data_IF_236263547761
#
_entry.id   IF_236263547761
#
_cell.length_a   1.000
_cell.length_b   1.000
_cell.length_c   1.000
_cell.angle_alpha   90.00
_cell.angle_beta   90.00
_cell.angle_gamma   90.00
#
_symmetry.space_group_name_H-M   'P 1'
#
loop_
_entity.id
_entity.type
_entity.pdbx_description
1 polymer ?
#
# COMPACT_ATOMS: atom_id res chain seq x y z
N UNK A 1 -14.56 -3.03 24.53
CA UNK A 1 -13.24 -3.37 23.80
C UNK A 1 -13.02 -2.12 22.50
N UNK A 2 -13.71 -2.26 21.81
CA UNK A 2 -13.22 -1.13 20.64
C UNK A 2 -13.34 0.07 21.36
N UNK A 3 -13.84 0.91 22.23
CA UNK A 3 -13.31 2.45 22.65
C UNK A 3 -12.01 1.67 23.30
N UNK A 4 -11.69 1.17 24.08
CA UNK A 4 -10.38 0.60 24.65
C UNK A 4 -9.12 1.22 23.75
N UNK A 5 -9.42 0.58 22.53
CA UNK A 5 -8.37 0.10 21.61
C UNK A 5 -8.03 1.56 20.61
N UNK A 6 -9.27 2.11 20.62
CA UNK A 6 -8.87 3.41 20.29
C UNK A 6 -8.52 4.35 20.57
N UNK A 7 -8.75 4.47 22.21
CA UNK A 7 -7.90 5.16 23.27
C UNK A 7 -6.20 4.20 23.44
N UNK A 8 -6.41 3.48 23.25
CA UNK A 8 -4.49 3.34 23.38
C UNK A 8 -4.20 3.47 22.65
N UNK A 9 -4.73 3.06 21.25
CA UNK A 9 -3.73 3.87 20.08
C UNK A 9 -3.79 5.84 20.07
N UNK A 10 -4.68 6.44 20.16
CA UNK A 10 -4.76 7.94 20.62
C UNK A 10 -3.59 8.28 21.55
N UNK A 11 -3.48 7.18 22.80
CA UNK A 11 -2.11 7.53 23.99
C UNK A 11 -0.89 6.84 23.44
N UNK A 12 -0.83 6.44 21.89
CA UNK A 12 0.20 5.38 21.73
C UNK A 12 1.09 6.29 20.69
N UNK A 13 -0.32 7.60 20.02
CA UNK A 13 0.62 8.43 18.61
C UNK A 13 0.37 9.52 19.97
N UNK A 14 -0.13 9.70 20.74
CA UNK A 14 0.83 11.27 21.66
C UNK A 14 1.77 10.75 22.53
N UNK A 15 1.98 10.15 23.12
CA UNK A 15 3.35 9.40 23.54
C UNK A 15 4.38 8.99 22.59
N UNK A 16 4.39 9.08 21.94
CA UNK A 16 5.23 8.19 20.41
C UNK A 16 6.66 8.66 21.09
N UNK A 17 7.08 9.60 21.07
CA UNK A 17 7.95 10.38 21.33
C UNK A 17 9.11 9.95 22.09
N UNK A 18 8.03 9.49 23.67
CA UNK A 18 8.63 8.94 24.65
C UNK A 18 9.37 7.31 25.04
N UNK A 19 9.13 6.57 23.37
CA UNK A 19 9.38 5.62 22.99
C UNK A 19 10.45 5.57 22.33
N UNK A 20 11.27 4.32 22.51
CA UNK A 20 12.58 3.86 21.27
C UNK A 20 11.95 3.91 19.76
N UNK A 21 12.62 5.04 19.31
CA UNK A 21 12.44 4.66 17.34
C UNK A 21 12.00 3.45 17.04
N UNK A 22 13.13 2.25 17.39
CA UNK A 22 12.75 1.11 16.86
C UNK A 22 13.46 0.30 18.21
N UNK A 23 13.42 -1.19 18.05
CA UNK A 23 14.04 -1.95 19.11
C UNK A 23 13.96 -3.40 18.28
N UNK A 24 14.96 -4.51 18.46
CA UNK A 24 15.23 -5.47 18.14
C UNK A 24 13.81 -6.22 19.05
N UNK A 25 13.25 -7.49 17.76
CA UNK A 25 12.50 -8.54 18.59
C UNK A 25 13.27 -9.46 19.57
N UNK A 26 13.02 -9.45 20.80
CA UNK A 26 13.08 -10.64 21.15
C UNK A 26 13.24 -12.38 20.85
N UNK A 27 13.89 -13.33 21.11
CA UNK A 27 13.44 -14.41 20.51
C UNK A 27 11.96 -15.19 21.07
N UNK A 28 11.70 -14.80 22.40
CA UNK A 28 10.98 -15.47 23.21
C UNK A 28 9.26 -14.39 22.00
N UNK A 29 9.49 -13.35 22.37
CA UNK A 29 8.55 -12.57 21.46
C UNK A 29 8.11 -12.98 19.81
N UNK A 30 9.38 -13.23 19.07
CA UNK A 30 9.01 -13.96 17.81
C UNK A 30 8.83 -15.67 18.00
N UNK A 31 9.21 -16.16 19.05
CA UNK A 31 8.46 -17.78 19.42
C UNK A 31 6.68 -17.55 20.01
N UNK A 32 6.40 -16.58 20.36
CA UNK A 32 5.12 -16.79 20.44
C UNK A 32 4.54 -16.52 19.61
N UNK A 33 4.64 -16.44 18.23
CA UNK A 33 3.80 -16.43 17.30
C UNK A 33 3.95 -17.50 15.95
N UNK A 34 4.88 -18.64 16.83
CA UNK A 34 5.25 -20.20 16.10
C UNK A 34 4.39 -21.03 16.66
N UNK A 35 3.39 -21.08 17.16
CA UNK A 35 1.60 -21.85 17.36
C UNK A 35 1.27 -22.54 16.65
N UNK A 36 0.73 -23.58 16.83
CA UNK A 36 -0.44 -24.48 15.45
C UNK A 36 -1.49 -23.41 15.49
N UNK A 37 -2.26 -23.64 14.60
CA UNK A 37 -3.42 -23.00 14.38
C UNK A 37 -4.50 -23.20 15.80
N UNK A 38 -5.14 -22.31 15.84
CA UNK A 38 -6.07 -22.50 17.19
C UNK A 38 -7.36 -22.77 16.75
N UNK A 39 -8.38 -24.06 17.28
CA UNK A 39 -9.02 -24.60 16.61
C UNK A 39 -10.60 -24.34 17.61
N UNK A 40 -10.35 -23.36 18.75
CA UNK A 40 -11.50 -22.75 19.59
C UNK A 40 -11.16 -21.39 19.44
N UNK A 41 -12.51 -20.83 19.63
CA UNK A 41 -12.20 -19.15 19.85
C UNK A 41 -11.36 -18.76 20.58
N UNK A 42 -10.62 -17.60 20.49
CA UNK A 42 -9.91 -17.05 21.93
C UNK A 42 -10.87 -15.94 22.06
N UNK A 43 -10.70 -14.86 23.35
CA UNK A 43 -11.62 -13.87 23.55
C UNK A 43 -10.79 -12.57 22.97
N UNK A 44 -11.63 -11.79 22.58
CA UNK A 44 -11.11 -10.44 22.01
C UNK A 44 -10.02 -9.83 23.16
N UNK A 45 -10.25 -9.60 24.42
CA UNK A 45 -9.45 -9.35 25.16
C UNK A 45 -7.99 -9.57 25.34
N UNK A 46 -7.95 -11.46 25.17
CA UNK A 46 -6.82 -12.15 25.17
C UNK A 46 -5.85 -11.75 23.54
N UNK A 47 -6.64 -11.52 22.45
CA UNK A 47 -5.88 -11.10 21.42
C UNK A 47 -5.46 -9.59 21.24
N UNK A 48 -6.06 -8.64 22.37
CA UNK A 48 -5.31 -8.02 22.08
C UNK A 48 -4.41 -7.26 23.41
N UNK A 49 -4.11 -8.31 24.19
CA UNK A 49 -2.99 -8.10 25.18
C UNK A 49 -1.94 -8.97 24.64
N UNK A 50 -1.95 -10.15 23.54
CA UNK A 50 -1.00 -9.89 22.80
C UNK A 50 -0.42 -9.02 21.86
N UNK A 51 -1.21 -8.37 21.07
CA UNK A 51 -1.03 -7.08 20.27
C UNK A 51 -0.21 -6.24 21.39
N UNK A 52 -0.56 -6.03 22.21
CA UNK A 52 -0.01 -5.05 23.35
C UNK A 52 0.90 -5.22 23.91
N UNK A 53 1.85 -6.59 24.25
CA UNK A 53 2.98 -7.27 24.73
C UNK A 53 3.68 -7.29 23.38
N UNK A 54 3.23 -8.08 22.61
CA UNK A 54 3.85 -8.69 21.71
C UNK A 54 4.06 -7.68 19.92
N UNK A 55 3.18 -6.97 19.58
CA UNK A 55 3.49 -6.51 18.58
C UNK A 55 3.93 -4.88 18.94
N UNK A 56 2.57 -3.99 19.45
CA UNK A 56 2.67 -2.82 19.40
C UNK A 56 4.80 -2.09 20.31
N UNK A 57 5.22 -2.96 21.02
CA UNK A 57 6.78 -2.83 21.21
C UNK A 57 7.04 -2.71 20.52
N UNK A 58 7.46 -3.64 19.39
CA UNK A 58 8.21 -3.83 18.32
C UNK A 58 8.02 -3.37 16.81
N UNK A 59 7.47 -2.05 16.98
CA UNK A 59 6.86 -1.80 15.72
C UNK A 59 8.48 -1.22 14.71
N UNK A 60 7.93 -1.11 13.28
CA UNK A 60 8.98 -0.53 12.38
C UNK A 60 9.25 0.72 12.92
N UNK A 61 8.58 2.03 13.76
CA UNK A 61 9.16 2.95 14.53
C UNK A 61 8.72 4.20 13.32
N UNK A 62 8.55 3.92 12.08
CA UNK A 62 8.22 4.75 10.99
C UNK A 62 7.17 6.07 11.45
N UNK A 63 6.81 5.86 12.29
CA UNK A 63 5.70 6.90 13.15
C UNK A 63 5.98 8.20 14.33
N UNK A 64 7.60 7.35 14.46
CA UNK A 64 8.60 8.87 15.62
C UNK A 64 9.09 9.77 14.93
N UNK A 65 9.15 10.95 15.46
CA UNK A 65 9.50 11.78 14.37
C UNK A 65 11.44 11.87 14.53
N UNK A 66 12.09 11.13 15.34
CA UNK A 66 13.28 10.46 14.58
C UNK A 66 13.35 9.80 14.29
N UNK A 67 12.50 8.83 13.49
CA UNK A 67 12.83 8.07 11.91
C UNK A 67 13.49 8.54 11.03
N UNK A 68 14.33 8.07 11.06
CA UNK A 68 15.33 8.39 9.73
C UNK A 68 15.62 7.73 8.62
N UNK A 69 14.48 6.30 8.75
CA UNK A 69 14.95 5.18 7.76
C UNK A 69 13.64 5.03 6.25
N UNK A 70 14.58 5.34 5.21
CA UNK A 70 13.45 5.00 4.14
C UNK A 70 12.67 6.28 3.82
N UNK A 71 11.49 5.71 3.18
CA UNK A 71 10.54 6.78 2.77
C UNK A 71 9.07 6.05 3.29
N UNK A 72 8.74 6.38 4.24
CA UNK A 72 7.58 5.36 4.84
C UNK A 72 6.90 6.70 5.58
N UNK A 73 5.54 6.92 5.24
CA UNK A 73 4.73 7.76 6.24
C UNK A 73 4.27 7.36 7.76
N UNK A 74 4.67 8.64 8.10
CA UNK A 74 3.63 8.25 9.53
C UNK A 74 2.48 8.60 9.90
N UNK A 75 1.44 8.66 8.88
CA UNK A 75 -0.07 8.69 9.17
C UNK A 75 -0.29 9.78 9.34
N UNK A 76 -1.67 9.64 10.15
CA UNK A 76 -2.25 10.58 10.93
C UNK A 76 -3.71 10.37 11.75
N UNK A 77 -3.30 10.88 12.44
CA UNK A 77 -5.12 10.78 13.71
C UNK A 77 -6.30 10.88 12.90
N UNK A 78 -6.21 11.45 11.93
CA UNK A 78 -7.45 11.61 10.97
C UNK A 78 -7.67 10.58 10.20
N UNK A 79 -6.40 10.47 9.86
CA UNK A 79 -6.32 9.19 8.89
C UNK A 79 -7.07 7.86 9.03
N UNK A 80 -6.64 7.29 10.57
CA UNK A 80 -6.18 6.09 11.21
C UNK A 80 -8.24 6.16 11.74
N UNK A 81 -8.87 7.09 12.13
CA UNK A 81 -10.28 7.22 12.31
C UNK A 81 -10.84 7.25 10.90
N UNK A 82 -10.55 7.66 9.69
CA UNK A 82 -11.03 7.31 8.53
C UNK A 82 -10.84 5.59 7.89
N UNK A 83 -9.91 5.04 8.12
CA UNK A 83 -9.47 3.69 8.04
C UNK A 83 -10.69 2.94 8.86
N UNK A 84 -10.96 3.18 10.36
CA UNK A 84 -11.79 2.68 11.37
C UNK A 84 -13.43 3.15 10.28
N UNK A 85 -13.67 4.35 10.03
CA UNK A 85 -14.44 4.51 9.10
C UNK A 85 -14.96 3.58 7.86
N UNK A 86 -13.79 3.57 7.27
CA UNK A 86 -14.11 2.50 6.04
C UNK A 86 -14.26 1.09 6.31
N UNK A 87 -12.99 0.71 6.92
CA UNK A 87 -13.02 -0.66 7.62
C UNK A 87 -14.18 -1.04 8.00
N UNK A 88 -15.22 -0.44 8.75
CA UNK A 88 -16.48 -0.46 9.81
C UNK A 88 -17.49 -0.84 8.72
N UNK A 89 -17.18 0.26 7.26
CA UNK A 89 -18.16 0.26 6.59
C UNK A 89 -17.93 -0.75 5.14
N UNK A 90 -16.96 -1.51 5.27
CA UNK A 90 -16.62 -2.49 4.86
C UNK A 90 -17.45 -2.94 2.94
N UNK A 91 -17.03 -1.37 2.46
CA UNK A 91 -17.71 -1.62 1.25
C UNK A 91 -16.66 -2.40 0.25
N UNK A 92 -17.45 -3.23 -0.89
CA UNK A 92 -16.72 -4.10 -1.61
C UNK A 92 -17.00 -2.76 -2.91
N UNK A 93 -15.78 -2.33 -3.37
CA UNK A 93 -15.84 -1.57 -4.88
C UNK A 93 -15.96 -2.12 -6.26
N UNK A 94 -16.25 -3.45 -6.49
CA UNK A 94 -16.30 -4.30 -7.43
C UNK A 94 -16.99 -3.50 -8.90
N UNK A 95 -17.81 -2.52 -8.40
CA UNK A 95 -18.50 -2.37 -9.98
C UNK A 95 -20.09 -1.89 -9.13
N UNK A 96 -20.21 -1.38 -8.02
CA UNK A 96 -21.81 -0.82 -7.84
C UNK A 96 -22.10 0.79 -7.62
N UNK A 97 -23.39 0.79 -7.25
CA UNK A 97 -23.70 2.03 -7.43
C UNK A 97 -23.67 2.56 -6.09
N UNK A 98 -22.54 3.30 -5.18
CA UNK A 98 -22.40 3.34 -3.81
C UNK A 98 -21.21 4.66 -4.17
N UNK A 99 -21.78 5.64 -3.09
CA UNK A 99 -21.30 6.82 -2.30
C UNK A 99 -19.45 6.79 -2.15
N UNK A 100 -18.70 5.57 -1.81
CA UNK A 100 -17.45 5.29 -1.75
C UNK A 100 -16.75 5.76 -3.33
N UNK A 101 -17.48 5.36 -4.71
CA UNK A 101 -16.88 5.47 -5.74
C UNK A 101 -16.92 7.11 -5.46
N UNK A 102 -17.77 7.97 -5.38
CA UNK A 102 -17.88 9.33 -5.67
C UNK A 102 -17.10 9.79 -5.08
N UNK A 103 -16.59 9.83 -3.45
CA UNK A 103 -15.32 10.36 -2.68
C UNK A 103 -14.20 10.03 -3.57
N UNK A 104 -14.28 8.73 -4.10
CA UNK A 104 -12.24 8.49 -4.63
C UNK A 104 -12.45 9.27 -6.10
N UNK A 105 -13.72 9.22 -7.04
CA UNK A 105 -13.49 10.22 -7.90
C UNK A 105 -12.87 12.08 -7.72
N UNK A 106 -13.67 12.67 -6.58
CA UNK A 106 -13.45 13.52 -6.25
C UNK A 106 -12.09 14.02 -5.55
N UNK A 107 -11.47 13.02 -5.13
CA UNK A 107 -10.16 13.09 -4.30
C UNK A 107 -9.13 12.71 -5.63
N UNK A 108 -9.32 12.13 -6.86
CA UNK A 108 -8.79 12.17 -8.09
C UNK A 108 -8.99 13.68 -8.81
N UNK A 109 -10.08 14.45 -8.31
CA UNK A 109 -9.94 15.37 -9.38
C UNK A 109 -9.75 17.02 -8.60
N UNK A 110 -9.37 16.28 -7.27
CA UNK A 110 -8.75 17.56 -6.26
C UNK A 110 -6.76 17.32 -6.43
N UNK A 111 -6.29 16.10 -7.04
CA UNK A 111 -4.78 15.32 -6.86
C UNK A 111 -5.22 16.01 -8.66
N UNK A 112 -5.96 15.81 -9.58
CA UNK A 112 -5.62 16.60 -10.99
C UNK A 112 -5.30 17.84 -11.30
N UNK A 113 -5.85 18.92 -10.06
CA UNK A 113 -5.71 20.17 -9.78
C UNK A 113 -4.70 20.73 -9.14
N UNK A 114 -4.17 19.95 -7.91
CA UNK A 114 -2.80 20.29 -7.17
C UNK A 114 -1.62 19.74 -7.99
N UNK A 115 -1.78 19.02 -8.74
CA UNK A 115 -0.72 18.59 -9.84
C UNK A 115 -0.58 19.73 -10.92
N UNK A 116 -1.67 19.67 -11.35
CA UNK A 116 -1.81 21.01 -12.64
C UNK A 116 -1.75 20.43 -13.95
N UNK A 117 -2.38 18.83 -13.85
CA UNK A 117 -2.82 18.35 -14.81
C UNK A 117 -4.01 19.00 -15.68
N UNK A 118 -4.01 18.61 -17.31
CA UNK A 118 -4.56 18.66 -18.21
C UNK A 118 -6.25 18.52 -17.84
N UNK A 119 -7.10 19.35 -18.16
CA UNK A 119 -8.90 18.92 -18.14
C UNK A 119 -8.84 17.86 -19.07
N UNK A 120 -9.35 16.68 -18.33
CA UNK A 120 -9.66 15.22 -19.00
C UNK A 120 -8.30 14.63 -18.27
N UNK A 121 -7.48 14.62 -17.35
CA UNK A 121 -6.65 13.73 -16.87
C UNK A 121 -7.66 12.91 -15.57
N UNK A 122 -7.28 11.94 -15.74
CA UNK A 122 -8.02 10.76 -14.63
C UNK A 122 -6.86 10.28 -13.86
N UNK A 123 -7.45 9.34 -12.98
CA UNK A 123 -6.65 8.64 -12.07
C UNK A 123 -7.25 7.40 -11.34
N UNK A 124 -6.64 6.60 -10.57
CA UNK A 124 -7.02 5.80 -9.98
C UNK A 124 -6.23 5.20 -8.49
N UNK A 125 -6.98 4.73 -7.31
CA UNK A 125 -6.26 4.93 -6.13
C UNK A 125 -5.68 3.11 -6.17
N UNK A 126 -4.62 2.65 -5.96
CA UNK A 126 -3.98 1.77 -5.84
C UNK A 126 -2.77 1.28 -4.98
N UNK A 127 -2.52 0.39 -4.57
CA UNK A 127 -2.37 -0.21 -3.43
C UNK A 127 -0.59 -0.09 -3.54
N UNK A 128 -0.26 0.86 -4.35
CA UNK A 128 1.26 1.54 -4.69
C UNK A 128 2.21 1.78 -5.92
N UNK A 129 2.97 2.14 -5.79
CA UNK A 129 4.09 2.48 -6.92
C UNK A 129 4.07 1.74 -7.24
N UNK A 130 4.77 0.69 -7.30
CA UNK A 130 4.91 -0.49 -8.28
C UNK A 130 4.02 -1.10 -9.09
N UNK A 131 2.32 -1.17 -8.44
CA UNK A 131 1.21 -1.41 -9.77
C UNK A 131 1.32 -0.29 -10.27
N UNK A 132 1.21 0.83 -9.99
CA UNK A 132 1.11 2.21 -10.72
C UNK A 132 2.04 1.76 -11.80
N UNK A 133 3.46 1.74 -11.87
CA UNK A 133 4.28 1.74 -12.90
C UNK A 133 3.97 0.20 -13.33
N UNK A 134 2.95 -0.95 -13.16
CA UNK A 134 3.03 -1.97 -14.25
C UNK A 134 1.59 -1.28 -15.08
N UNK A 135 0.68 -1.05 -13.97
CA UNK A 135 -0.26 -0.34 -15.32
C UNK A 135 -0.14 0.57 -16.13
N UNK A 136 1.06 1.81 -15.88
CA UNK A 136 1.70 2.70 -17.16
C UNK A 136 2.50 2.04 -17.89
N UNK A 137 3.29 0.87 -17.65
CA UNK A 137 3.85 0.23 -18.86
C UNK A 137 2.38 -0.99 -19.72
N UNK A 138 1.47 -1.20 -19.47
CA UNK A 138 0.62 -1.93 -19.70
C UNK A 138 -0.46 -0.89 -20.34
N UNK A 139 -0.50 0.25 -20.21
CA UNK A 139 -1.64 1.58 -20.50
C UNK A 139 -0.35 1.77 -22.02
N UNK A 140 0.89 2.19 -21.63
CA UNK A 140 1.62 1.98 -23.05
C UNK A 140 1.95 1.63 -24.08
N UNK A 141 2.29 -0.31 -23.09
CA UNK A 141 1.86 -0.91 -24.25
C UNK A 141 1.07 -1.61 -25.09
N UNK A 142 0.13 -1.17 -25.17
CA UNK A 142 -1.75 -1.48 -25.23
C UNK A 142 -1.53 0.29 -26.02
N UNK A 143 -1.68 0.74 -25.89
CA UNK A 143 -1.60 2.36 -26.61
C UNK A 143 -0.63 1.94 -28.05
N UNK A 144 0.53 0.85 -28.06
CA UNK A 144 1.54 1.09 -28.95
C UNK A 144 0.96 0.04 -30.25
N UNK A 145 1.18 -0.62 -29.20
CA UNK A 145 0.94 -2.45 -30.20
C UNK A 145 -0.39 -2.84 -30.23
N UNK A 146 -1.76 -1.77 -29.74
CA UNK A 146 -2.97 -2.22 -30.08
C UNK A 146 -3.91 -3.29 -28.86
N UNK A 147 -4.79 -2.94 -28.78
CA UNK A 147 -5.81 -3.86 -28.09
C UNK A 147 -6.01 -5.54 -28.30
N UNK A 148 -5.74 -5.38 -29.15
CA UNK A 148 -5.41 -6.91 -29.87
C UNK A 148 -4.17 -7.69 -28.59
N UNK A 149 -3.52 -6.99 -28.50
CA UNK A 149 -2.46 -7.72 -27.58
C UNK A 149 -3.05 -8.05 -25.94
N UNK A 150 -4.13 -7.73 -25.64
CA UNK A 150 -4.87 -8.22 -24.30
C UNK A 150 -5.34 -10.05 -24.89
N UNK A 151 -5.29 -9.93 -25.56
CA UNK A 151 -6.02 -11.59 -26.22
C UNK A 151 -4.98 -12.57 -26.87
N UNK A 152 -4.11 -12.37 -28.08
CA UNK A 152 -2.93 -12.89 -28.43
C UNK A 152 -1.17 -12.42 -27.74
N UNK A 153 -1.55 -11.94 -26.72
CA UNK A 153 0.17 -11.91 -26.27
C UNK A 153 0.94 -10.80 -26.90
N UNK A 154 1.48 -10.40 -26.65
CA UNK A 154 3.20 -10.09 -27.09
C UNK A 154 4.36 -11.02 -28.05
N UNK A 155 4.09 -12.11 -28.34
CA UNK A 155 5.10 -13.04 -28.63
C UNK A 155 5.67 -12.29 -29.75
N UNK A 156 4.42 -11.93 -30.79
CA UNK A 156 4.70 -11.78 -32.88
C UNK A 156 5.67 -10.21 -32.34
N UNK A 157 5.72 -9.65 -31.61
CA UNK A 157 5.98 -8.29 -30.87
C UNK A 157 7.59 -8.14 -30.02
N UNK A 158 7.86 -9.42 -29.86
CA UNK A 158 8.86 -9.51 -28.83
C UNK A 158 10.45 -8.37 -29.56
N UNK A 159 10.70 -7.97 -28.43
CA UNK A 159 12.28 -6.79 -29.00
C UNK A 159 12.02 -5.96 -29.54
N UNK A 160 10.93 -5.29 -30.12
CA UNK A 160 10.12 -4.11 -30.90
C UNK A 160 10.08 -2.94 -29.58
N UNK A 161 10.02 -3.15 -28.49
CA UNK A 161 9.90 -2.13 -27.58
C UNK A 161 10.96 -1.95 -26.96
N UNK A 162 11.55 -0.63 -26.45
CA UNK A 162 12.14 -0.32 -25.40
C UNK A 162 11.90 0.87 -24.52
N UNK A 163 11.82 0.53 -23.18
CA UNK A 163 11.40 1.19 -22.55
C UNK A 163 12.95 2.30 -21.90
N UNK A 164 13.42 3.67 -21.37
CA UNK A 164 13.84 4.50 -20.99
C UNK A 164 13.99 4.80 -19.43
N UNK A 165 14.91 4.63 -18.67
CA UNK A 165 14.81 5.51 -17.50
C UNK A 165 16.32 5.69 -16.85
N UNK A 166 16.19 6.66 -15.41
CA UNK A 166 17.58 6.93 -15.19
C UNK A 166 17.70 6.12 -14.30
N UNK A 167 19.62 5.45 -14.14
CA UNK A 167 20.17 4.42 -13.52
C UNK A 167 19.60 4.28 -12.21
N UNK A 168 19.29 4.98 -11.35
CA UNK A 168 18.54 5.81 -10.02
C UNK A 168 17.13 5.69 -10.10
N UNK A 169 16.44 5.06 -11.18
CA UNK A 169 15.40 4.40 -10.88
C UNK A 169 15.13 3.32 -10.17
N UNK A 170 13.50 3.49 -9.35
CA UNK A 170 13.64 2.45 -8.35
C UNK A 170 13.22 1.13 -9.47
N UNK A 171 13.71 -0.47 -8.66
CA UNK A 171 13.58 -1.38 -9.00
C UNK A 171 12.24 -2.01 -9.35
N UNK A 172 10.87 -1.57 -9.07
CA UNK A 172 9.34 -1.64 -9.56
C UNK A 172 9.51 -1.44 -10.98
N UNK A 173 10.52 -0.72 -11.39
CA UNK A 173 9.83 0.00 -13.24
C UNK A 173 10.26 -1.87 -13.90
N UNK A 174 11.83 -1.82 -13.58
CA UNK A 174 12.64 -3.44 -13.99
C UNK A 174 11.38 -4.47 -13.96
N UNK A 175 10.82 -4.83 -13.08
CA UNK A 175 9.86 -5.90 -12.37
C UNK A 175 8.51 -5.44 -13.25
N UNK A 176 8.23 -4.33 -13.73
CA UNK A 176 7.13 -3.69 -14.38
C UNK A 176 7.20 -4.57 -15.89
N UNK A 177 8.25 -4.54 -16.15
CA UNK A 177 8.68 -4.86 -17.46
C UNK A 177 8.56 -6.05 -17.32
N UNK A 178 9.47 -6.87 -16.50
CA UNK A 178 9.21 -8.36 -16.31
C UNK A 178 7.95 -8.96 -16.86
N UNK A 179 7.33 -8.08 -15.49
CA UNK A 179 5.78 -8.79 -15.60
C UNK A 179 4.67 -8.65 -16.79
N UNK A 180 5.19 -7.36 -17.26
CA UNK A 180 4.51 -7.24 -18.89
C UNK A 180 4.89 -7.94 -19.66
N UNK A 181 5.73 -9.12 -19.41
CA UNK A 181 6.53 -9.99 -21.02
C UNK A 181 7.04 -9.29 -21.53
N UNK A 182 7.36 -8.06 -21.38
CA UNK A 182 8.74 -7.24 -22.32
C UNK A 182 10.35 -7.73 -21.91
N UNK A 183 10.03 -8.00 -20.79
CA UNK A 183 11.91 -8.89 -19.94
C UNK A 183 12.76 -7.54 -19.44
N UNK A 184 13.98 -7.32 -18.64
CA UNK A 184 14.32 -6.54 -18.16
C UNK A 184 15.30 -5.77 -18.97
N UNK A 185 15.69 -6.57 -20.06
CA UNK A 185 16.73 -6.11 -21.37
C UNK A 185 16.19 -5.22 -22.16
N UNK A 186 14.54 -5.07 -21.99
CA UNK A 186 14.33 -4.36 -22.83
C UNK A 186 14.25 -2.39 -21.98
N UNK A 187 14.63 -2.23 -21.35
CA UNK A 187 14.66 -1.32 -20.40
C UNK A 187 16.07 -1.12 -20.59
N UNK A 188 16.17 0.30 -21.04
CA UNK A 188 17.94 0.91 -20.73
C UNK A 188 17.71 2.42 -19.66
#
# INVERSE_FOLDING_TARGET
MGHRMLDDMFDYVEHIRERPVWRPIPSDARAHFRVALPHQPTALEEAYEEFSQFVIPYAAGNVHPGFMGWVHGGGTAVGMLAEMLAAGLNANLGGRDHMPIEVERQIVSWAREMFGFPEGASGLFITGTSTANLLAILIARTAVLGRATRQSGIAAQSGKLRAYTSTSAHICVSQAMEIAGLGSEALR
#
